data_IF_240795888518
#
_entry.id   IF_240795888518
#
_cell.length_a   1.000
_cell.length_b   1.000
_cell.length_c   1.000
_cell.angle_alpha   90.00
_cell.angle_beta   90.00
_cell.angle_gamma   90.00
#
_symmetry.space_group_name_H-M   'P 1'
#
loop_
_entity.id
_entity.type
_entity.pdbx_description
1 polymer ?
#
# COMPACT_ATOMS: atom_id res chain seq x y z
N UNK A 1 0.21 5.74 -21.73
CA UNK A 1 -0.18 6.65 -20.75
C UNK A 1 0.68 6.91 -19.19
N UNK A 2 1.63 7.86 -19.36
CA UNK A 2 2.08 7.66 -17.48
C UNK A 2 0.52 7.71 -16.35
N UNK A 3 1.15 6.60 -16.13
CA UNK A 3 -0.35 6.45 -14.92
C UNK A 3 0.05 7.16 -13.78
N UNK A 4 -0.64 8.02 -14.06
CA UNK A 4 -0.96 8.87 -12.88
C UNK A 4 -1.98 9.13 -12.02
N UNK A 5 -1.86 9.59 -10.67
CA UNK A 5 -3.14 9.98 -9.68
C UNK A 5 -3.95 10.68 -10.82
N UNK A 6 -5.25 10.47 -10.66
CA UNK A 6 -6.38 11.67 -10.73
C UNK A 6 -6.61 12.35 -9.82
N UNK A 7 -6.08 13.69 -9.84
CA UNK A 7 -6.24 14.23 -8.71
C UNK A 7 -8.28 14.36 -8.41
N UNK A 8 -8.45 14.45 -8.82
CA UNK A 8 -10.12 14.60 -8.52
C UNK A 8 -10.73 13.27 -7.87
N UNK A 9 -10.08 12.40 -8.05
CA UNK A 9 -10.11 10.80 -7.59
C UNK A 9 -9.86 10.75 -5.90
N UNK A 10 -8.73 11.58 -5.38
CA UNK A 10 -8.28 11.88 -4.38
C UNK A 10 -9.15 12.76 -3.61
N UNK A 11 -9.19 11.44 -2.00
CA UNK A 11 -9.81 12.14 -1.43
C UNK A 11 -9.24 12.09 0.01
N UNK A 12 -9.06 13.56 0.88
CA UNK A 12 -8.30 13.76 1.89
C UNK A 12 -8.76 13.59 3.01
N UNK A 13 -9.08 12.99 3.81
CA UNK A 13 -9.65 12.48 5.70
C UNK A 13 -8.89 13.13 6.77
N UNK A 14 -9.08 14.15 7.58
CA UNK A 14 -8.48 14.82 8.78
C UNK A 14 -9.75 14.43 9.71
N UNK A 15 -9.96 13.46 9.98
CA UNK A 15 -10.69 12.80 11.33
C UNK A 15 -10.28 13.19 12.93
N UNK A 16 -9.13 13.34 12.96
CA UNK A 16 -8.65 14.22 14.01
C UNK A 16 -7.63 15.62 13.92
N UNK A 17 -7.23 16.32 14.67
CA UNK A 17 -5.84 17.38 14.41
C UNK A 17 -5.13 16.42 13.87
N UNK A 18 -4.96 15.25 14.59
CA UNK A 18 -3.57 14.49 14.72
C UNK A 18 -3.57 13.42 13.25
N UNK A 19 -4.86 13.09 12.64
CA UNK A 19 -4.47 12.24 11.70
C UNK A 19 -4.92 12.58 10.88
N UNK A 20 -4.01 12.55 9.28
CA UNK A 20 -4.79 12.59 8.27
C UNK A 20 -4.68 11.46 7.40
N UNK A 21 -5.79 10.85 6.64
CA UNK A 21 -5.49 10.00 6.02
C UNK A 21 -6.14 10.57 4.37
N UNK A 22 -5.37 9.79 3.23
CA UNK A 22 -5.55 9.75 2.21
C UNK A 22 -6.41 8.63 0.99
N UNK A 23 -7.47 9.04 0.27
CA UNK A 23 -8.40 7.71 0.15
C UNK A 23 -7.91 7.90 -1.53
N UNK A 24 -6.83 6.94 -2.50
CA UNK A 24 -7.81 7.36 -3.57
C UNK A 24 -7.77 5.59 -4.32
N UNK A 25 -8.87 5.50 -5.08
CA UNK A 25 -9.56 4.21 -5.45
C UNK A 25 -9.96 3.51 -4.17
N UNK A 26 -9.39 2.00 -4.24
CA UNK A 26 -9.63 1.21 -3.02
C UNK A 26 -8.34 1.16 -2.19
N UNK A 27 -7.67 2.35 -2.12
CA UNK A 27 -6.48 2.29 -1.30
C UNK A 27 -6.76 3.27 -0.33
N UNK A 28 -6.33 3.00 1.22
CA UNK A 28 -6.15 4.22 2.10
C UNK A 28 -4.75 3.99 2.72
N UNK A 29 -4.35 5.67 2.86
CA UNK A 29 -3.08 5.81 3.62
C UNK A 29 -3.20 6.53 4.66
N UNK A 30 -3.01 6.17 5.14
CA UNK A 30 -2.88 7.04 6.95
C UNK A 30 -1.43 7.59 7.07
N UNK A 31 -1.75 8.76 7.49
CA UNK A 31 -0.21 9.62 7.82
C UNK A 31 -0.12 9.90 9.30
N UNK A 32 -0.70 9.88 9.75
CA UNK A 32 -0.45 10.50 11.12
C UNK A 32 -0.76 11.93 11.13
N UNK A 33 0.29 12.65 11.87
CA UNK A 33 0.47 14.35 12.32
C UNK A 33 1.78 14.62 11.53
N UNK A 34 2.00 15.79 11.34
CA UNK A 34 3.18 16.14 10.54
C UNK A 34 4.36 15.52 9.72
N UNK A 35 5.05 16.07 9.68
CA UNK A 35 6.42 15.84 8.22
C UNK A 35 5.43 14.86 7.13
N UNK A 36 4.97 15.73 6.70
CA UNK A 36 3.55 15.15 5.25
C UNK A 36 4.83 14.81 4.27
N UNK A 37 5.34 16.28 3.89
CA UNK A 37 6.18 16.25 3.06
C UNK A 37 7.27 14.81 2.63
N UNK A 38 8.09 14.25 3.86
CA UNK A 38 8.87 13.29 3.52
C UNK A 38 7.60 12.21 4.00
N UNK A 39 7.33 11.99 4.72
CA UNK A 39 5.53 10.79 4.48
C UNK A 39 5.51 10.57 2.80
N UNK A 40 4.83 11.66 2.25
CA UNK A 40 4.62 11.61 1.13
C UNK A 40 5.09 10.83 -0.01
N UNK A 41 6.68 11.22 0.11
CA UNK A 41 7.88 10.92 -0.92
C UNK A 41 8.23 9.30 -0.46
N UNK A 42 8.10 9.25 0.90
CA UNK A 42 8.30 7.50 1.26
C UNK A 42 6.89 6.99 0.96
N UNK A 43 5.97 7.16 0.81
CA UNK A 43 4.64 6.79 0.60
C UNK A 43 4.68 6.35 -1.20
N UNK A 44 5.47 7.50 -2.10
CA UNK A 44 6.31 7.07 -3.39
C UNK A 44 7.00 5.82 -3.46
N UNK A 45 8.09 5.95 -2.23
CA UNK A 45 9.17 5.25 -2.58
C UNK A 45 8.78 3.33 -1.65
N UNK A 46 7.90 3.24 -1.00
CA UNK A 46 7.21 2.13 -0.90
C UNK A 46 6.22 1.29 -1.92
N UNK A 47 5.57 2.37 -2.50
CA UNK A 47 4.79 2.08 -3.27
C UNK A 47 5.20 1.49 -4.73
N UNK A 48 6.91 1.82 -4.72
CA UNK A 48 7.94 1.64 -6.19
C UNK A 48 7.54 0.31 -6.14
N UNK A 49 8.27 0.32 -4.74
CA UNK A 49 8.67 -1.42 -4.33
C UNK A 49 8.20 -2.52 -4.41
N UNK A 50 6.47 -2.13 -3.80
CA UNK A 50 5.75 -2.81 -3.77
C UNK A 50 5.29 -3.87 -5.37
N UNK A 51 4.89 -2.76 -6.39
CA UNK A 51 4.82 -2.80 -7.50
C UNK A 51 5.59 -3.19 -8.09
N UNK A 52 7.48 -3.26 -8.20
CA UNK A 52 8.40 -4.16 -8.09
C UNK A 52 8.34 -5.37 -7.90
N UNK A 53 7.39 -5.66 -7.07
CA UNK A 53 7.67 -6.50 -6.15
C UNK A 53 6.66 -7.50 -6.55
N UNK A 54 5.23 -7.53 -7.45
CA UNK A 54 4.00 -7.65 -7.78
C UNK A 54 2.63 -7.94 -6.62
N UNK A 55 3.12 -6.83 -5.57
CA UNK A 55 2.11 -6.97 -4.10
C UNK A 55 1.35 -5.88 -4.82
N UNK A 56 0.22 -6.38 -4.38
CA UNK A 56 -1.21 -5.61 -4.15
C UNK A 56 -1.05 -5.16 -2.60
N UNK A 57 -1.64 -4.12 -1.97
CA UNK A 57 -1.95 -3.83 -1.01
C UNK A 57 -3.11 -2.89 -0.97
N UNK A 58 -4.05 -3.16 -0.09
CA UNK A 58 -5.25 -1.73 0.30
C UNK A 58 -5.03 -0.90 1.57
N UNK A 59 -3.89 -1.35 2.13
CA UNK A 59 -4.21 -0.12 3.41
C UNK A 59 -2.36 0.04 3.55
N UNK A 60 -1.73 1.33 3.69
CA UNK A 60 -0.49 1.41 4.68
C UNK A 60 -0.46 2.87 5.35
N UNK A 61 0.08 2.28 6.45
CA UNK A 61 0.70 3.66 7.61
C UNK A 61 1.64 3.75 7.83
N UNK A 62 1.91 4.73 7.63
CA UNK A 62 3.27 5.57 7.68
C UNK A 62 3.34 6.23 9.14
N UNK A 63 4.12 5.68 9.74
CA UNK A 63 4.52 5.86 10.63
C UNK A 63 5.63 7.07 11.34
N UNK A 64 5.80 7.72 12.25
CA UNK A 64 7.26 8.47 12.66
C UNK A 64 8.00 7.14 12.61
N UNK A 65 9.76 7.89 12.63
CA UNK A 65 10.73 7.16 12.83
C UNK A 65 11.35 6.13 11.16
N UNK A 66 10.68 6.69 9.99
CA UNK A 66 11.31 5.69 8.85
C UNK A 66 10.18 4.23 8.60
N UNK A 67 9.47 4.26 9.72
CA UNK A 67 8.35 3.11 9.87
C UNK A 67 7.45 3.08 8.73
N UNK A 68 6.74 1.62 7.89
CA UNK A 68 5.70 2.12 7.68
C UNK A 68 5.15 0.69 7.74
N UNK A 69 3.85 0.16 8.25
CA UNK A 69 2.94 -1.07 7.89
C UNK A 69 1.61 -1.00 6.77
N UNK A 70 2.28 -1.95 6.36
CA UNK A 70 1.34 -2.74 4.64
C UNK A 70 0.88 -3.42 5.33
N UNK A 71 -0.64 -3.67 4.90
CA UNK A 71 -1.54 -4.68 4.37
C UNK A 71 -1.30 -4.80 3.20
N UNK A 72 -1.14 -6.19 3.12
CA UNK A 72 -0.97 -6.70 1.22
C UNK A 72 -2.12 -7.64 1.48
N UNK A 73 -2.92 -7.36 0.38
CA UNK A 73 -3.95 -8.36 0.04
C UNK A 73 -3.36 -9.80 -0.68
N UNK A 74 -2.31 -9.86 -2.03
CA UNK A 74 -2.03 -10.33 -2.63
C UNK A 74 -0.67 -10.43 -3.14
N UNK A 75 0.36 -11.58 -3.03
CA UNK A 75 1.40 -11.59 -3.10
C UNK A 75 1.42 -12.39 -4.82
N UNK A 76 1.49 -11.62 -5.83
CA UNK A 76 1.60 -12.00 -7.23
C UNK A 76 2.79 -12.54 -7.79
N UNK A 77 3.84 -12.50 -6.97
CA UNK A 77 5.13 -13.20 -7.03
C UNK A 77 5.08 -14.79 -6.61
N UNK A 78 4.35 -15.23 -5.53
CA UNK A 78 4.47 -16.51 -5.04
C UNK A 78 2.75 -17.39 -5.47
N UNK A 79 2.75 -17.03 -7.15
CA UNK A 79 2.21 -17.43 -8.25
C UNK A 79 2.42 -18.77 -9.19
N UNK A 80 3.38 -19.69 -8.61
CA UNK A 80 3.81 -20.49 -9.15
C UNK A 80 4.65 -21.43 -8.11
N UNK A 81 3.77 -22.30 -7.47
CA UNK A 81 4.06 -23.49 -6.75
C UNK A 81 3.25 -24.22 -7.44
N UNK A 82 4.42 -25.93 -8.00
CA UNK A 82 3.93 -26.80 -9.09
C UNK A 82 2.32 -27.43 -8.17
N UNK A 83 1.44 -27.43 -9.50
CA UNK A 83 0.53 -28.04 -9.30
C UNK A 83 1.11 -29.45 -9.27
N UNK A 84 0.33 -30.32 -8.36
CA UNK A 84 -0.07 -32.09 -8.51
C UNK A 84 1.21 -32.62 -8.10
N UNK A 85 0.68 -33.56 -6.72
CA UNK A 85 0.63 -34.81 -6.99
C UNK A 85 -0.62 -35.29 -5.39
N UNK A 86 -2.06 -35.22 -5.52
CA UNK A 86 -2.66 -35.83 -4.47
C UNK A 86 -2.19 -37.40 -4.39
N UNK A 87 -1.23 -38.02 -3.06
CA UNK A 87 -0.66 -39.04 -2.68
C UNK A 87 -2.07 -39.47 -1.47
N UNK A 88 -3.04 -39.79 -2.38
CA UNK A 88 -4.12 -41.22 -1.51
C UNK A 88 -3.07 -42.27 -1.51
N UNK A 89 -3.23 -42.49 0.07
CA UNK A 89 -2.94 -43.45 0.71
C UNK A 89 -3.15 -43.83 2.13
N UNK A 90 -4.12 -44.79 2.83
CA UNK A 90 -4.99 -45.70 2.22
C UNK A 90 -5.73 -45.48 3.46
#
# INVERSE_FOLDING_TARGET
ARGGWDPGAVTVKADTPETIAIVYADHEFRMGSGSYGEKLKRLGEIAADMRQRGLEYSYMELRPERQAAVMVMKDRSKGQGPAGRGKRKG
#
